data_IF_448268992090
#
_entry.id   IF_448268992090
#
_cell.length_a   1.000
_cell.length_b   1.000
_cell.length_c   1.000
_cell.angle_alpha   90.00
_cell.angle_beta   90.00
_cell.angle_gamma   90.00
#
_symmetry.space_group_name_H-M   'P 1'
#
loop_
_entity.id
_entity.type
_entity.pdbx_description
1 polymer ?
#
# COMPACT_ATOMS: atom_id res chain seq x y z
N UNK A 1 13.70 1.44 -17.83
CA UNK A 1 12.63 1.76 -16.78
C UNK A 1 11.19 2.22 -17.35
N UNK A 2 10.51 1.67 -17.24
CA UNK A 2 8.73 2.24 -18.41
C UNK A 2 8.42 3.52 -17.01
N UNK A 3 8.36 4.84 -17.88
CA UNK A 3 7.85 6.06 -16.87
C UNK A 3 6.33 5.78 -17.25
N UNK A 4 5.89 5.77 -16.12
CA UNK A 4 4.30 5.71 -15.65
C UNK A 4 3.95 7.02 -16.06
N UNK A 5 2.55 6.51 -16.80
CA UNK A 5 1.83 7.76 -17.31
C UNK A 5 0.85 8.30 -15.70
N UNK A 6 1.40 9.28 -15.74
CA UNK A 6 0.86 9.74 -14.55
C UNK A 6 -0.53 10.77 -15.12
N UNK A 7 -1.94 10.35 -14.53
CA UNK A 7 -2.93 11.26 -14.39
C UNK A 7 -2.62 12.67 -13.95
N UNK A 8 -2.78 13.81 -14.89
CA UNK A 8 -2.85 15.54 -14.44
C UNK A 8 -3.94 15.73 -13.16
N UNK A 9 -4.55 14.71 -12.29
CA UNK A 9 -4.90 14.84 -11.40
C UNK A 9 -4.48 14.58 -10.04
N UNK A 10 -3.01 13.50 -10.59
CA UNK A 10 -2.01 12.82 -9.63
C UNK A 10 -1.27 13.30 -9.58
N UNK A 11 -1.00 14.55 -9.42
CA UNK A 11 0.29 15.77 -9.45
C UNK A 11 0.92 15.29 -7.56
N UNK A 12 1.08 14.23 -7.08
CA UNK A 12 2.62 13.95 -6.71
C UNK A 12 3.64 13.71 -8.11
N UNK A 13 4.63 13.97 -7.62
CA UNK A 13 5.48 13.62 -8.69
C UNK A 13 5.31 12.16 -8.81
N UNK A 14 5.35 11.49 -9.95
CA UNK A 14 5.24 9.86 -10.04
C UNK A 14 6.48 9.21 -9.36
N UNK A 15 7.62 9.99 -8.82
CA UNK A 15 8.63 9.38 -8.27
C UNK A 15 8.53 9.55 -6.47
N UNK A 16 7.50 10.67 -6.32
CA UNK A 16 6.90 10.75 -4.63
C UNK A 16 6.10 9.64 -4.45
N UNK A 17 4.99 9.22 -5.59
CA UNK A 17 4.11 7.83 -4.90
C UNK A 17 4.56 7.09 -5.32
N UNK A 18 6.27 6.69 -5.78
CA UNK A 18 6.78 5.18 -5.85
C UNK A 18 7.35 4.99 -4.36
N UNK A 19 8.12 6.37 -3.89
CA UNK A 19 8.40 6.10 -2.71
C UNK A 19 7.44 5.87 -1.40
N UNK A 20 6.21 6.17 -1.49
CA UNK A 20 5.33 6.49 -0.54
C UNK A 20 4.80 4.92 -0.79
N UNK A 21 4.62 3.98 -1.78
CA UNK A 21 3.88 3.27 -2.01
C UNK A 21 4.96 1.97 -1.14
N UNK A 22 6.69 1.86 -1.42
CA UNK A 22 7.44 1.13 -0.73
C UNK A 22 7.33 1.33 0.15
N UNK A 23 7.40 2.37 0.99
CA UNK A 23 7.51 3.04 2.65
C UNK A 23 6.19 2.31 3.01
N UNK A 24 4.96 2.57 2.33
CA UNK A 24 3.96 1.75 2.88
C UNK A 24 3.87 0.07 2.56
N UNK A 25 4.15 -0.42 2.07
CA UNK A 25 4.41 -2.13 1.63
C UNK A 25 5.45 -2.65 2.98
N UNK A 26 6.52 -1.45 3.06
CA UNK A 26 7.12 -1.77 4.31
C UNK A 26 6.99 -1.41 5.83
N UNK A 27 6.07 -0.90 5.67
CA UNK A 27 5.27 -0.48 7.32
C UNK A 27 4.44 -1.62 7.55
N UNK A 28 3.65 -2.53 6.76
CA UNK A 28 2.80 -3.27 6.68
C UNK A 28 3.46 -4.88 7.19
N UNK A 29 4.59 -5.01 5.97
CA UNK A 29 5.86 -5.92 6.13
C UNK A 29 5.82 -6.10 7.49
N UNK A 30 6.62 -4.81 8.09
CA UNK A 30 7.61 -4.55 9.45
C UNK A 30 6.14 -4.82 11.10
N UNK A 31 5.04 -4.62 10.43
CA UNK A 31 3.87 -4.29 11.69
C UNK A 31 3.69 -6.10 11.43
N UNK A 32 3.55 -6.53 10.68
CA UNK A 32 3.29 -8.27 10.70
C UNK A 32 4.35 -9.12 11.16
N UNK A 33 5.30 -8.55 11.04
CA UNK A 33 6.69 -9.38 11.44
C UNK A 33 7.01 -9.20 13.05
N UNK A 34 6.12 -7.98 13.83
CA UNK A 34 5.79 -8.02 14.98
C UNK A 34 4.95 -9.19 15.54
N UNK A 35 4.35 -10.01 15.08
CA UNK A 35 3.04 -10.32 15.50
C UNK A 35 1.86 -9.68 16.09
N UNK A 36 1.60 -8.62 15.67
CA UNK A 36 0.49 -8.28 16.18
C UNK A 36 -0.61 -8.88 17.06
N UNK A 37 -1.39 -8.09 17.76
CA UNK A 37 -2.64 -9.05 18.25
C UNK A 37 -3.74 -8.35 17.64
N UNK A 38 -3.80 -8.77 16.29
CA UNK A 38 -4.92 -8.50 15.24
C UNK A 38 -5.51 -10.14 15.67
N UNK A 39 -6.85 -10.12 15.59
CA UNK A 39 -7.80 -11.07 14.87
C UNK A 39 -7.06 -11.82 13.55
N UNK A 40 -7.69 -12.81 13.47
CA UNK A 40 -7.39 -14.00 12.67
C UNK A 40 -7.84 -13.09 10.87
N UNK A 41 -9.45 -12.41 11.25
CA UNK A 41 -10.12 -11.87 10.10
C UNK A 41 -8.96 -10.75 9.79
N UNK A 42 -8.82 -9.64 10.80
CA UNK A 42 -7.86 -8.53 10.51
C UNK A 42 -6.30 -8.54 10.07
N UNK A 43 -5.75 -9.81 10.39
CA UNK A 43 -4.62 -10.26 9.52
C UNK A 43 -4.93 -11.00 7.99
N UNK A 44 -6.26 -11.61 7.69
CA UNK A 44 -6.30 -12.05 6.64
C UNK A 44 -6.83 -10.00 5.47
N UNK A 45 -7.48 -9.39 5.93
CA UNK A 45 -7.79 -8.39 5.79
C UNK A 45 -6.61 -7.59 5.05
N UNK A 46 -5.72 -7.58 6.37
CA UNK A 46 -4.32 -6.86 5.82
C UNK A 46 -3.38 -7.29 4.75
N UNK A 47 -3.40 -8.62 4.88
CA UNK A 47 -2.99 -9.62 3.74
C UNK A 47 -3.08 -9.25 2.31
N UNK A 48 -4.61 -9.29 2.06
CA UNK A 48 -5.19 -8.88 0.93
C UNK A 48 -5.21 -7.64 0.58
N UNK A 49 -5.55 -6.78 1.77
CA UNK A 49 -4.97 -5.63 1.00
C UNK A 49 -3.65 -4.58 0.88
N UNK A 50 -2.67 -5.51 1.23
CA UNK A 50 -1.32 -5.62 0.88
C UNK A 50 -0.54 -6.14 -0.59
N UNK A 51 -1.45 -7.48 -0.71
CA UNK A 51 -1.36 -8.06 -2.06
C UNK A 51 -1.97 -6.99 -3.30
N UNK A 52 -3.57 -6.68 -2.89
CA UNK A 52 -4.16 -5.64 -4.09
C UNK A 52 -3.74 -4.47 -4.28
N UNK A 53 -2.67 -3.68 -2.98
CA UNK A 53 -2.26 -2.71 -3.04
C UNK A 53 -1.02 -2.72 -4.12
N UNK A 54 -0.09 -3.95 -3.90
CA UNK A 54 0.83 -4.64 -4.97
C UNK A 54 0.42 -4.29 -6.39
N UNK A 55 -0.54 -5.55 -6.73
CA UNK A 55 -1.59 -5.46 -7.96
C UNK A 55 -1.95 -3.87 -8.54
N UNK A 56 -2.62 -3.05 -7.55
CA UNK A 56 -2.90 -1.98 -8.50
C UNK A 56 -1.47 -1.31 -8.77
N UNK A 57 -0.02 -1.83 -8.21
CA UNK A 57 0.71 -0.34 -8.12
C UNK A 57 1.42 -1.18 -9.43
N UNK A 58 1.38 -2.39 -9.72
CA UNK A 58 1.69 -3.19 -10.97
C UNK A 58 1.19 -2.45 -12.05
N UNK A 59 -0.26 -2.52 -11.90
CA UNK A 59 -1.64 -1.66 -12.77
C UNK A 59 -1.16 -0.42 -13.37
N UNK A 60 -0.30 -0.06 -12.43
CA UNK A 60 -0.45 2.44 -13.01
C UNK A 60 -1.40 2.63 -11.85
N UNK A 61 -1.99 2.21 -10.96
CA UNK A 61 -3.40 2.56 -10.28
C UNK A 61 -2.25 3.37 -9.22
N UNK A 62 -1.64 4.35 -8.95
CA UNK A 62 -0.57 4.27 -7.98
C UNK A 62 -1.16 5.10 -6.77
N UNK A 63 -2.51 5.92 -7.22
CA UNK A 63 -3.10 6.55 -5.78
C UNK A 63 -4.13 5.15 -5.28
N UNK A 64 -5.02 4.34 -6.14
CA UNK A 64 -5.59 3.17 -5.85
C UNK A 64 -4.63 2.42 -4.95
N UNK A 65 -3.57 2.32 -5.05
CA UNK A 65 -2.84 1.32 -4.12
C UNK A 65 -2.18 2.26 -2.63
N UNK A 66 -1.82 3.49 -2.86
CA UNK A 66 -1.87 4.37 -1.62
C UNK A 66 -2.65 4.02 -0.15
N UNK A 67 -3.71 4.29 -1.23
CA UNK A 67 -5.33 4.38 -0.73
C UNK A 67 -5.43 2.68 -0.08
N UNK A 68 -5.07 1.70 -0.09
CA UNK A 68 -5.38 0.22 -0.25
C UNK A 68 -4.48 0.18 0.63
N UNK A 69 -3.37 0.28 0.77
CA UNK A 69 -2.06 0.35 1.72
C UNK A 69 -2.40 0.74 2.74
N UNK A 70 -2.78 2.64 2.99
CA UNK A 70 -3.30 3.09 4.09
C UNK A 70 -4.70 2.38 4.63
N UNK A 71 -5.23 1.55 4.25
CA UNK A 71 -6.23 1.15 5.05
C UNK A 71 -5.67 -0.49 5.78
N UNK A 72 -4.68 -0.98 5.31
CA UNK A 72 -4.04 -1.92 5.86
C UNK A 72 -3.79 -1.35 7.05
N UNK A 73 -2.32 -0.55 6.81
CA UNK A 73 -1.85 0.16 8.16
C UNK A 73 -2.90 0.73 9.03
N UNK A 74 -4.01 1.74 8.64
CA UNK A 74 -4.63 2.14 9.94
C UNK A 74 -5.37 0.45 10.83
N UNK A 75 -5.35 -0.71 10.08
CA UNK A 75 -5.67 -1.96 11.22
C UNK A 75 -4.77 -2.11 12.17
N UNK A 76 -3.50 -1.78 12.47
CA UNK A 76 -2.69 -1.72 13.10
C UNK A 76 -2.22 -0.87 14.23
N UNK A 77 -3.18 0.88 13.75
CA UNK A 77 -3.22 1.35 14.62
C UNK A 77 -4.35 2.36 14.48
N UNK A 78 -5.49 1.70 14.93
CA UNK A 78 -7.35 2.13 14.71
C UNK A 78 -7.41 3.54 14.96
#
# INVERSE_FOLDING_TARGET
>A
MKKWLVHPADRRDAADVHLILSERQKKIDDALLKKPALSEEQLTEVQQLRATGEALHKAGKHQEAVDTLDRAIKIFNP
#
